data_IF_483574151657
#
_entry.id   IF_483574151657
#
_cell.length_a   1.000
_cell.length_b   1.000
_cell.length_c   1.000
_cell.angle_alpha   90.00
_cell.angle_beta   90.00
_cell.angle_gamma   90.00
#
_symmetry.space_group_name_H-M   'P 1'
#
loop_
_entity.id
_entity.type
_entity.pdbx_description
1 polymer ?
#
# COMPACT_ATOMS: atom_id res chain seq x y z
N UNK A 1 3.64 20.14 1.50
CA UNK A 1 5.25 19.75 1.46
C UNK A 1 5.41 19.11 0.15
N UNK A 2 6.69 18.43 0.21
CA UNK A 2 7.33 17.59 -1.10
C UNK A 2 6.26 16.40 -1.38
N UNK A 3 5.87 15.99 -0.02
CA UNK A 3 4.65 14.80 0.27
C UNK A 3 3.74 14.69 -0.26
N UNK A 4 3.10 16.06 0.16
CA UNK A 4 1.65 16.64 -0.25
C UNK A 4 1.56 16.61 -1.79
N UNK A 5 2.48 17.22 -2.59
CA UNK A 5 2.59 17.47 -3.96
C UNK A 5 2.06 16.39 -5.01
N UNK A 6 2.62 15.10 -4.36
CA UNK A 6 2.25 13.79 -4.86
C UNK A 6 1.06 13.22 -4.32
N UNK A 7 0.84 13.31 -2.79
CA UNK A 7 -0.34 12.38 -2.45
C UNK A 7 -1.54 13.41 -2.87
N UNK A 8 -1.95 14.37 -3.39
CA UNK A 8 -3.14 15.65 -3.72
C UNK A 8 -3.35 14.98 -4.46
N UNK A 9 -2.76 14.76 -5.86
CA UNK A 9 -3.25 14.30 -7.14
C UNK A 9 -3.64 12.44 -6.96
N UNK A 10 -3.69 11.77 -5.82
CA UNK A 10 -3.72 10.48 -5.71
C UNK A 10 -5.06 10.43 -4.71
N UNK A 11 -5.36 11.38 -4.00
CA UNK A 11 -6.36 11.03 -3.41
C UNK A 11 -7.47 12.04 -3.99
N UNK A 12 -7.43 12.94 -5.12
CA UNK A 12 -8.15 13.23 -6.18
C UNK A 12 -8.54 11.88 -7.05
N UNK A 13 -7.45 11.37 -7.36
CA UNK A 13 -7.92 10.17 -8.37
C UNK A 13 -8.89 8.88 -7.32
N UNK A 14 -8.51 9.13 -5.79
CA UNK A 14 -9.34 8.17 -5.52
C UNK A 14 -10.60 8.34 -4.97
N UNK A 15 -11.21 10.12 -5.35
CA UNK A 15 -12.49 10.22 -4.57
C UNK A 15 -13.37 9.96 -5.97
N UNK A 16 -12.15 10.19 -7.38
CA UNK A 16 -13.46 10.36 -8.38
C UNK A 16 -13.38 8.58 -8.62
N UNK A 17 -12.54 7.43 -8.16
CA UNK A 17 -13.58 6.32 -8.55
C UNK A 17 -14.19 5.97 -6.99
N UNK A 18 -14.28 6.89 -6.34
CA UNK A 18 -15.25 6.31 -4.89
C UNK A 18 -14.45 5.53 -4.17
N UNK A 19 -13.26 6.43 -3.77
CA UNK A 19 -12.25 5.67 -2.67
C UNK A 19 -12.12 6.47 -1.99
N UNK A 20 -12.58 6.90 -0.70
CA UNK A 20 -12.60 7.77 0.61
C UNK A 20 -12.01 7.29 1.74
N UNK A 21 -10.89 6.89 1.71
CA UNK A 21 -10.18 6.79 2.84
C UNK A 21 -9.83 7.67 3.71
N UNK A 22 -9.45 6.92 5.10
CA UNK A 22 -8.70 7.93 6.12
C UNK A 22 -7.19 7.94 5.72
N UNK A 23 -7.13 8.96 5.87
CA UNK A 23 -5.39 9.39 5.77
C UNK A 23 -4.52 9.81 6.90
N UNK A 24 -3.69 8.78 7.43
CA UNK A 24 -2.82 9.30 8.32
C UNK A 24 -1.87 9.45 7.92
N UNK A 25 -1.26 10.68 8.49
CA UNK A 25 -0.06 11.60 7.89
C UNK A 25 0.83 11.18 9.10
N UNK A 26 1.94 9.93 8.60
CA UNK A 26 2.78 9.02 9.48
C UNK A 26 3.90 10.29 10.50
N UNK A 27 4.13 11.07 10.04
CA UNK A 27 5.04 12.35 10.75
C UNK A 27 3.98 12.74 11.81
N UNK A 28 3.02 13.08 11.94
CA UNK A 28 2.30 13.90 13.10
C UNK A 28 2.27 12.75 14.01
N UNK A 29 2.17 11.59 13.51
CA UNK A 29 1.83 10.40 14.29
C UNK A 29 3.55 10.28 15.67
N UNK A 30 4.25 10.20 14.90
CA UNK A 30 5.53 10.47 15.29
C UNK A 30 5.76 11.89 16.47
N UNK A 31 5.33 12.90 15.48
CA UNK A 31 5.15 14.65 16.72
C UNK A 31 4.66 14.33 17.67
N UNK A 32 3.12 13.91 17.71
CA UNK A 32 2.42 13.25 18.91
C UNK A 32 2.65 12.54 19.67
N UNK A 33 3.95 12.06 19.29
CA UNK A 33 4.58 11.06 20.44
C UNK A 33 3.66 9.49 20.62
N UNK A 34 3.07 9.00 19.47
CA UNK A 34 2.55 7.76 18.96
C UNK A 34 3.32 6.52 19.21
N UNK A 35 4.64 7.00 18.49
CA UNK A 35 5.10 6.05 18.14
C UNK A 35 6.19 5.89 19.57
N UNK A 36 6.54 7.04 19.97
CA UNK A 36 7.47 6.65 21.44
C UNK A 36 7.49 5.24 22.63
N UNK A 37 6.47 4.85 22.59
CA UNK A 37 6.33 3.78 23.38
C UNK A 37 7.14 2.69 22.82
N UNK A 38 6.56 2.33 20.96
CA UNK A 38 6.95 1.73 20.75
C UNK A 38 8.73 1.74 19.95
N UNK A 39 9.14 2.77 19.95
CA UNK A 39 10.77 3.05 20.09
C UNK A 39 11.81 2.55 21.44
N UNK A 40 10.56 2.64 22.53
CA UNK A 40 11.43 2.00 23.65
C UNK A 40 11.70 0.89 23.73
N UNK A 41 10.03 0.28 23.34
CA UNK A 41 10.18 -1.36 23.19
C UNK A 41 11.44 -1.87 22.41
N UNK A 42 11.57 -1.60 20.85
CA UNK A 42 12.84 -1.50 19.78
C UNK A 42 13.89 -1.84 20.42
N UNK A 43 13.92 -0.07 21.03
CA UNK A 43 15.45 -0.20 21.76
C UNK A 43 15.61 -1.49 22.98
N UNK A 44 14.71 -2.08 24.04
CA UNK A 44 15.13 -2.65 24.86
C UNK A 44 15.00 -3.94 23.90
N UNK A 45 14.45 -4.13 22.83
CA UNK A 45 14.75 -6.25 22.51
C UNK A 45 15.13 -6.00 21.34
N UNK A 46 16.28 -4.63 21.04
CA UNK A 46 17.32 -4.74 19.64
C UNK A 46 17.87 -5.98 19.07
N UNK A 47 18.33 -6.68 19.88
CA UNK A 47 18.95 -7.88 19.85
C UNK A 47 18.28 -8.95 19.18
N UNK A 48 17.17 -8.97 19.55
CA UNK A 48 15.87 -9.82 19.34
C UNK A 48 15.20 -9.25 17.83
N UNK A 49 15.22 -8.39 17.77
CA UNK A 49 14.42 -7.52 16.68
C UNK A 49 15.22 -7.84 15.24
N UNK A 50 16.76 -7.37 15.84
CA UNK A 50 18.13 -7.49 14.76
C UNK A 50 18.14 -9.55 14.46
N UNK A 51 18.28 -10.01 15.25
CA UNK A 51 18.37 -11.73 14.59
C UNK A 51 16.96 -12.35 14.09
N UNK A 52 15.74 -11.52 14.42
CA UNK A 52 14.50 -11.69 13.20
C UNK A 52 14.67 -10.98 11.81
N UNK A 53 15.28 -10.06 11.76
CA UNK A 53 14.75 -9.65 10.73
C UNK A 53 16.53 -9.93 10.11
N UNK A 54 17.12 -10.49 10.28
CA UNK A 54 18.11 -11.47 9.97
C UNK A 54 17.88 -12.76 9.23
N UNK A 55 17.68 -13.78 10.46
CA UNK A 55 16.60 -14.98 10.14
C UNK A 55 15.75 -14.76 8.73
N UNK A 56 14.64 -14.09 8.79
CA UNK A 56 13.51 -14.00 7.72
C UNK A 56 13.80 -13.55 6.76
N UNK A 57 15.03 -12.35 6.74
CA UNK A 57 15.04 -11.80 5.47
C UNK A 57 16.12 -12.18 5.00
N UNK A 58 17.03 -12.74 5.21
CA UNK A 58 18.54 -12.99 4.94
C UNK A 58 19.42 -12.22 4.76
N UNK A 59 19.05 -10.82 5.07
CA UNK A 59 20.30 -9.71 4.86
C UNK A 59 20.65 -9.41 6.27
N UNK A 60 22.49 -9.45 6.30
CA UNK A 60 22.79 -8.88 7.27
C UNK A 60 22.84 -7.71 7.66
N UNK A 61 22.72 -7.30 8.80
CA UNK A 61 22.60 -5.83 9.22
C UNK A 61 23.91 -5.44 10.15
N UNK A 62 24.64 -3.95 9.38
CA UNK A 62 25.50 -3.37 10.14
C UNK A 62 25.38 -3.65 12.01
N UNK A 63 26.95 -4.05 12.29
CA UNK A 63 26.90 -4.11 13.64
C UNK A 63 26.88 -2.88 14.55
N UNK A 64 26.26 -1.48 13.83
CA UNK A 64 26.23 -0.17 14.52
C UNK A 64 25.05 -0.55 14.39
N UNK A 65 23.99 -1.36 13.62
CA UNK A 65 22.33 -1.09 13.71
C UNK A 65 21.65 -0.58 15.05
N UNK A 66 20.95 0.21 14.96
CA UNK A 66 19.83 0.49 15.93
C UNK A 66 18.50 0.62 14.75
N UNK A 67 17.68 0.43 15.92
CA UNK A 67 16.03 0.66 15.68
C UNK A 67 15.28 1.95 15.71
N UNK A 68 16.51 2.77 15.61
CA UNK A 68 15.64 4.38 16.07
C UNK A 68 17.15 5.10 15.17
N UNK A 69 16.41 5.78 14.21
CA UNK A 69 17.40 6.69 13.56
C UNK A 69 16.98 8.57 13.85
N UNK A 70 17.91 8.72 14.65
CA UNK A 70 17.66 10.30 14.42
C UNK A 70 18.17 11.07 13.40
N UNK A 71 16.90 12.67 13.53
CA UNK A 71 17.42 13.54 12.66
C UNK A 71 18.94 14.33 13.25
N UNK A 72 20.09 14.70 12.20
CA UNK A 72 20.93 15.24 12.29
C UNK A 72 20.57 16.39 12.13
N UNK A 73 21.97 17.18 12.19
CA UNK A 73 21.82 18.48 12.62
C UNK A 73 21.39 19.34 10.75
N UNK A 74 21.74 18.57 10.44
CA UNK A 74 21.50 18.75 8.58
C UNK A 74 19.63 18.50 8.40
N UNK A 75 19.02 18.27 9.16
CA UNK A 75 17.60 18.14 8.92
C UNK A 75 17.51 16.30 8.23
N UNK A 76 18.82 15.42 8.28
CA UNK A 76 19.01 13.88 7.22
C UNK A 76 19.04 13.28 8.55
N UNK A 77 18.46 11.51 7.87
CA UNK A 77 19.04 10.42 8.66
C UNK A 77 20.27 9.74 8.33
N UNK A 78 20.71 10.77 7.42
CA UNK A 78 21.75 9.97 6.61
C UNK A 78 23.11 10.36 7.49
N UNK A 79 23.96 8.92 7.54
CA UNK A 79 25.23 9.35 8.24
C UNK A 79 24.87 9.26 9.62
N UNK A 80 23.77 9.41 10.57
CA UNK A 80 23.89 9.39 11.66
C UNK A 80 23.79 8.42 12.82
N UNK A 81 24.57 8.57 13.76
CA UNK A 81 24.81 7.42 14.88
C UNK A 81 24.39 7.75 15.70
N UNK A 82 23.66 6.28 16.07
CA UNK A 82 23.00 6.45 17.57
C UNK A 82 24.16 6.04 18.90
N UNK A 83 24.58 7.02 19.73
CA UNK A 83 26.41 6.68 20.68
C UNK A 83 25.41 6.13 22.01
N UNK A 84 23.60 6.79 22.03
CA UNK A 84 23.71 6.35 23.53
C UNK A 84 21.82 6.65 23.63
N UNK A 85 21.35 5.91 24.82
CA UNK A 85 20.07 5.82 24.80
C UNK A 85 19.59 5.73 26.22
N UNK A 86 18.77 6.72 26.88
CA UNK A 86 18.01 7.15 28.26
C UNK A 86 16.72 7.37 27.37
N UNK A 87 16.01 6.77 28.12
CA UNK A 87 14.46 7.21 28.11
C UNK A 87 13.97 8.33 28.05
N UNK A 88 13.32 9.15 27.41
CA UNK A 88 13.16 9.76 26.49
C UNK A 88 14.08 9.87 25.07
N UNK A 89 15.54 9.76 25.69
CA UNK A 89 16.52 10.61 24.66
C UNK A 89 17.41 9.53 24.27
N UNK A 90 17.57 10.10 22.87
CA UNK A 90 18.33 8.77 21.83
C UNK A 90 19.79 10.27 21.90
N UNK A 91 21.08 9.83 22.30
CA UNK A 91 22.15 10.95 21.88
C UNK A 91 23.01 10.48 20.48
N UNK A 92 23.57 11.00 19.69
CA UNK A 92 23.43 10.71 18.76
C UNK A 92 24.98 11.81 18.09
N UNK A 93 25.72 11.46 16.85
CA UNK A 93 26.80 11.96 16.19
C UNK A 93 26.15 11.97 14.90
N UNK A 94 26.21 13.47 13.99
CA UNK A 94 25.77 12.87 12.35
C UNK A 94 27.19 12.90 11.86
N UNK A 95 26.49 12.64 10.04
CA UNK A 95 27.87 12.62 9.57
C UNK A 95 29.01 14.08 9.18
N UNK A 96 28.96 15.37 9.90
CA UNK A 96 29.29 16.21 10.34
C UNK A 96 30.34 16.08 11.41
N UNK A 97 30.17 15.27 12.55
CA UNK A 97 30.96 15.40 13.47
C UNK A 97 30.27 16.12 14.58
N UNK A 98 28.90 16.18 14.09
CA UNK A 98 27.89 16.92 15.73
C UNK A 98 27.46 16.07 16.09
N UNK A 99 27.43 16.39 17.12
CA UNK A 99 26.88 15.60 18.45
C UNK A 99 25.62 16.38 18.94
N UNK A 100 24.45 15.63 19.04
CA UNK A 100 23.29 15.89 19.65
C UNK A 100 22.27 14.92 20.40
N UNK A 101 21.17 15.53 20.57
CA UNK A 101 20.21 14.90 21.26
C UNK A 101 18.61 15.21 20.82
N UNK A 102 18.07 13.90 20.57
CA UNK A 102 16.93 13.57 20.23
C UNK A 102 15.76 12.98 21.28
N UNK A 103 14.72 13.83 21.44
CA UNK A 103 13.49 13.15 21.65
C UNK A 103 12.87 12.33 21.06
N UNK A 104 12.35 10.87 21.21
CA UNK A 104 11.72 10.01 20.75
C UNK A 104 9.96 10.53 20.35
N UNK A 105 9.68 11.49 21.81
CA UNK A 105 8.14 11.48 21.64
C UNK A 105 7.71 12.88 20.79
N UNK A 106 8.98 13.43 20.37
CA UNK A 106 8.76 14.77 19.28
C UNK A 106 8.69 14.63 18.22
N UNK A 107 9.28 13.58 17.75
CA UNK A 107 9.13 13.21 15.78
C UNK A 107 10.76 13.95 15.34
N UNK A 108 11.53 13.74 16.64
CA UNK A 108 12.91 13.98 16.04
C UNK A 108 13.71 13.20 15.78
N UNK A 109 13.48 11.45 15.00
CA UNK A 109 13.48 11.07 14.79
C UNK A 109 12.31 9.65 14.05
N UNK A 110 12.91 8.58 13.16
CA UNK A 110 11.94 7.69 13.34
C UNK A 110 12.50 6.50 13.43
N UNK A 111 11.89 5.38 13.42
CA UNK A 111 12.26 3.67 12.95
C UNK A 111 12.46 3.34 11.73
N UNK A 112 13.33 2.69 11.49
CA UNK A 112 13.84 1.87 10.63
C UNK A 112 12.29 0.78 10.05
N UNK A 113 11.87 1.44 8.43
CA UNK A 113 10.91 0.66 7.82
C UNK A 113 10.18 -0.55 8.47
N UNK A 114 10.78 -1.97 9.09
CA UNK A 114 10.26 -2.68 9.05
C UNK A 114 9.94 -2.84 10.34
N UNK A 115 10.42 -1.76 10.93
CA UNK A 115 9.97 -1.83 12.70
C UNK A 115 8.80 -1.27 12.68
N UNK A 116 8.60 0.24 11.86
CA UNK A 116 7.62 1.16 11.82
C UNK A 116 6.24 0.84 11.51
N UNK A 117 6.66 0.21 10.19
CA UNK A 117 4.77 -0.50 9.42
C UNK A 117 4.75 -1.58 10.66
N UNK A 118 5.33 -2.37 11.46
CA UNK A 118 4.78 -3.33 12.51
C UNK A 118 4.19 -2.29 13.71
N UNK A 119 5.20 -1.44 14.61
CA UNK A 119 4.38 -0.49 14.96
C UNK A 119 3.01 0.23 14.18
N UNK A 120 3.09 0.51 13.23
CA UNK A 120 1.84 1.10 12.63
C UNK A 120 0.30 0.32 12.91
N UNK A 121 0.60 -1.05 12.34
CA UNK A 121 -0.29 -2.32 13.00
C UNK A 121 -0.98 -1.49 14.29
N UNK A 122 -0.08 -2.10 15.77
CA UNK A 122 -1.06 -1.74 17.02
C UNK A 122 -0.93 -0.16 16.68
N UNK A 123 -0.79 0.55 16.38
CA UNK A 123 -1.41 2.46 16.84
C UNK A 123 -2.62 2.21 15.95
N UNK A 124 -2.67 2.13 14.70
CA UNK A 124 -3.40 2.17 14.14
C UNK A 124 -4.63 0.87 14.49
N UNK A 125 -4.13 -0.14 15.12
CA UNK A 125 -5.68 -1.53 15.00
C UNK A 125 -5.91 -1.71 14.03
N UNK A 126 -4.66 -2.22 12.90
CA UNK A 126 -4.86 -2.39 11.52
C UNK A 126 -4.96 -4.33 12.15
N UNK A 127 -6.37 -4.82 11.43
CA UNK A 127 -6.41 -5.84 11.09
C UNK A 127 -6.06 -7.04 10.11
N UNK A 128 -6.20 -5.65 8.45
CA UNK A 128 -6.11 -6.60 7.31
C UNK A 128 -5.15 -5.60 6.87
N UNK A 129 -4.02 -6.15 6.27
CA UNK A 129 -3.30 -5.07 5.89
C UNK A 129 -2.75 -5.98 4.20
N UNK A 130 -3.26 -5.07 3.17
CA UNK A 130 -3.37 -5.75 1.66
C UNK A 130 -1.57 -5.12 1.23
N UNK A 131 -0.54 -6.28 1.16
CA UNK A 131 0.44 -6.28 0.76
C UNK A 131 0.42 -6.27 -1.05
N UNK A 132 1.12 -5.17 -1.40
CA UNK A 132 1.80 -6.15 -2.72
C UNK A 132 2.90 -6.83 -2.99
N UNK A 133 3.25 -7.82 -3.92
CA UNK A 133 3.85 -9.26 -3.64
C UNK A 133 5.71 -9.28 -3.14
N UNK A 134 6.00 -8.10 -3.65
CA UNK A 134 7.45 -7.65 -3.29
C UNK A 134 7.46 -7.50 -1.58
N UNK A 135 6.38 -7.01 -0.72
CA UNK A 135 6.53 -7.21 0.95
C UNK A 135 5.43 -8.56 1.21
N UNK A 136 4.45 -9.21 0.56
CA UNK A 136 3.82 -10.36 0.90
C UNK A 136 4.37 -11.47 0.80
N UNK A 137 5.79 -11.54 -0.52
CA UNK A 137 5.87 -12.88 -0.49
C UNK A 137 6.81 -13.80 0.69
N UNK A 138 7.04 -14.91 0.47
CA UNK A 138 7.77 -15.60 1.37
C UNK A 138 9.11 -14.81 1.82
N UNK A 139 9.55 -14.30 2.96
CA UNK A 139 10.81 -13.61 3.75
C UNK A 139 10.66 -12.32 3.12
N UNK A 140 9.61 -11.74 3.03
CA UNK A 140 9.17 -10.32 2.69
C UNK A 140 9.01 -9.28 4.13
N UNK A 141 8.77 -8.57 3.86
CA UNK A 141 8.65 -7.22 4.77
C UNK A 141 7.75 -7.49 5.96
N UNK A 142 6.60 -8.07 5.09
CA UNK A 142 5.33 -8.98 6.03
C UNK A 142 5.77 -10.06 6.93
N UNK A 143 6.26 -10.70 6.19
CA UNK A 143 6.98 -11.71 7.16
C UNK A 143 7.94 -11.69 8.42
N UNK A 144 8.72 -10.67 8.23
CA UNK A 144 9.62 -10.18 8.91
C UNK A 144 8.28 -8.96 10.40
N UNK A 145 7.83 -8.51 9.85
CA UNK A 145 6.62 -7.50 10.67
C UNK A 145 6.15 -8.36 11.85
N UNK A 146 5.59 -9.49 11.30
CA UNK A 146 4.86 -10.74 12.02
C UNK A 146 5.52 -10.84 13.77
N UNK A 147 6.28 -11.40 13.75
CA UNK A 147 7.13 -11.70 15.04
C UNK A 147 7.85 -10.22 15.55
N UNK A 148 8.13 -9.11 14.98
CA UNK A 148 8.29 -7.85 15.69
C UNK A 148 7.01 -7.26 16.31
N UNK A 149 5.90 -7.23 15.53
CA UNK A 149 4.77 -6.67 15.87
C UNK A 149 4.34 -7.66 17.62
N UNK A 150 4.79 -8.89 17.68
CA UNK A 150 4.59 -9.28 18.51
C UNK A 150 5.62 -9.08 19.81
N UNK A 151 7.04 -9.08 19.60
CA UNK A 151 7.56 -8.60 20.17
C UNK A 151 7.36 -6.90 21.02
N UNK A 152 7.02 -6.12 20.33
CA UNK A 152 6.56 -4.58 20.39
C UNK A 152 4.96 -4.92 21.33
N UNK A 153 4.71 -5.79 21.38
CA UNK A 153 3.45 -6.21 22.19
C UNK A 153 2.21 -6.17 21.33
N UNK A 154 2.04 -6.32 20.29
CA UNK A 154 0.67 -6.49 19.50
C UNK A 154 0.49 -7.87 18.90
N UNK A 155 -0.70 -7.42 17.91
CA UNK A 155 -1.52 -8.95 16.78
C UNK A 155 -1.38 -8.39 15.86
N UNK A 156 -0.58 -9.19 15.23
CA UNK A 156 -0.28 -8.51 13.52
C UNK A 156 -1.69 -9.04 12.90
N UNK A 157 -1.67 -8.20 11.67
CA UNK A 157 -2.82 -8.39 11.11
C UNK A 157 -3.51 -9.14 10.48
N UNK A 158 -4.41 -9.81 9.41
CA UNK A 158 -4.24 -10.87 8.43
C UNK A 158 -3.46 -10.01 6.92
N UNK A 159 -3.07 -10.75 6.13
CA UNK A 159 -2.72 -10.18 4.59
C UNK A 159 -3.30 -10.79 3.32
N UNK A 160 -3.77 -9.95 3.20
CA UNK A 160 -4.33 -10.14 1.66
C UNK A 160 -3.06 -9.69 0.64
N UNK A 161 -2.58 -10.84 -0.32
CA UNK A 161 -1.22 -10.40 -1.20
C UNK A 161 -1.92 -10.23 -2.50
N UNK A 162 -1.11 -8.94 -3.21
CA UNK A 162 -2.37 -8.87 -4.76
C UNK A 162 -0.65 -8.53 -5.43
N UNK A 163 -0.93 -9.32 -7.01
CA UNK A 163 0.36 -8.74 -7.80
C UNK A 163 0.31 -7.12 -8.20
N UNK A 164 1.10 -7.12 -9.35
CA UNK A 164 1.32 -6.03 -9.86
C UNK A 164 0.75 -5.75 -10.94
N UNK A 165 0.15 -4.14 -11.42
CA UNK A 165 -0.49 -3.67 -12.30
C UNK A 165 0.85 -3.53 -13.15
N UNK A 166 0.66 -3.87 -14.23
CA UNK A 166 1.71 -3.59 -15.35
C UNK A 166 1.65 -2.98 -16.71
N UNK A 167 2.24 -2.01 -17.56
CA UNK A 167 1.74 -1.36 -18.48
C UNK A 167 2.39 -2.87 -19.62
N UNK A 168 1.14 -3.52 -20.37
CA UNK A 168 1.11 -4.23 -21.67
C UNK A 168 2.50 -3.91 -22.19
N UNK A 169 3.26 -4.82 -22.63
CA UNK A 169 4.52 -4.75 -23.37
C UNK A 169 5.78 -4.73 -22.79
N UNK A 170 5.00 -3.67 -21.46
CA UNK A 170 6.76 -3.20 -20.65
C UNK A 170 7.02 -3.47 -19.52
N UNK A 171 6.03 -4.34 -19.04
CA UNK A 171 6.42 -4.65 -17.80
C UNK A 171 5.85 -3.88 -16.64
N UNK A 172 6.47 -4.61 -15.61
CA UNK A 172 6.58 -3.56 -14.12
C UNK A 172 6.61 -1.61 -14.55
N UNK A 173 5.77 -1.36 -13.33
CA UNK A 173 5.83 0.19 -13.79
C UNK A 173 7.07 0.76 -12.92
N UNK A 174 7.57 1.19 -13.03
CA UNK A 174 8.89 1.70 -11.88
C UNK A 174 9.03 3.65 -12.92
N UNK A 175 8.93 4.29 -11.37
CA UNK A 175 9.29 5.41 -11.84
C UNK A 175 10.39 6.18 -11.92
N UNK A 176 11.23 5.16 -11.07
CA UNK A 176 12.65 5.71 -11.76
C UNK A 176 12.97 5.26 -12.93
N UNK A 177 12.62 4.53 -14.21
CA UNK A 177 12.78 4.30 -14.97
C UNK A 177 11.93 5.26 -16.43
N UNK A 178 10.50 6.02 -15.67
CA UNK A 178 9.82 6.35 -16.30
C UNK A 178 8.88 5.94 -17.14
N UNK A 179 8.30 4.51 -16.63
CA UNK A 179 7.84 3.67 -17.45
C UNK A 179 6.31 3.59 -16.24
N UNK A 180 5.88 4.61 -16.11
CA UNK A 180 4.55 4.27 -15.39
C UNK A 180 3.09 5.56 -15.95
N UNK A 181 2.32 5.12 -15.42
CA UNK A 181 0.98 5.65 -15.53
C UNK A 181 0.27 5.91 -14.71
N UNK A 182 0.23 7.47 -14.40
CA UNK A 182 -0.57 7.58 -12.73
C UNK A 182 -2.36 7.68 -12.71
N UNK A 183 -2.45 7.58 -11.62
CA UNK A 183 -3.83 7.08 -11.68
C UNK A 183 -4.64 8.14 -12.30
N UNK A 184 -4.65 9.34 -12.20
CA UNK A 184 -5.25 10.71 -12.49
C UNK A 184 -5.06 10.84 -14.51
N UNK A 185 -3.70 9.96 -14.96
CA UNK A 185 -3.83 9.83 -16.45
C UNK A 185 -4.29 8.67 -16.81
N UNK A 186 -4.46 7.77 -16.15
CA UNK A 186 -5.19 6.62 -16.72
C UNK A 186 -6.95 6.95 -16.54
N UNK A 187 -7.38 7.90 -15.32
CA UNK A 187 -8.56 8.07 -15.55
C UNK A 187 -9.13 9.48 -16.85
N UNK A 188 -8.16 9.49 -17.54
CA UNK A 188 -8.68 10.43 -18.47
C UNK A 188 -8.27 9.94 -19.86
N UNK A 189 -8.19 8.06 -19.62
CA UNK A 189 -8.18 7.81 -20.16
C UNK A 189 -9.78 7.13 -20.62
N UNK A 190 -10.34 6.65 -19.36
CA UNK A 190 -11.59 5.62 -19.68
C UNK A 190 -12.43 6.51 -18.43
N UNK A 191 -13.10 5.99 -18.25
CA UNK A 191 -14.14 6.23 -17.00
C UNK A 191 -13.98 5.21 -16.24
N UNK A 192 -13.94 6.39 -14.54
CA UNK A 192 -14.27 5.49 -13.10
C UNK A 192 -14.40 4.01 -13.16
N UNK A 193 -15.69 4.16 -13.71
CA UNK A 193 -15.91 2.21 -13.80
C UNK A 193 -15.14 1.40 -14.55
N UNK A 194 -15.17 1.97 -15.21
CA UNK A 194 -14.16 0.70 -16.25
C UNK A 194 -12.65 0.53 -15.38
N UNK A 195 -12.03 1.64 -14.97
CA UNK A 195 -10.94 1.06 -14.42
C UNK A 195 -11.04 0.57 -13.00
N UNK A 196 -12.44 0.78 -12.20
CA UNK A 196 -12.31 -0.06 -11.05
C UNK A 196 -12.63 -1.56 -12.08
N UNK A 197 -13.76 -1.67 -12.90
CA UNK A 197 -13.81 -2.89 -13.92
C UNK A 197 -12.57 -3.92 -14.09
N UNK A 198 -11.49 -3.55 -14.44
CA UNK A 198 -10.33 -3.78 -14.57
C UNK A 198 -9.74 -4.96 -13.94
N UNK A 199 -9.77 -3.97 -12.62
CA UNK A 199 -9.37 -4.29 -10.79
C UNK A 199 -10.03 -5.68 -10.35
N UNK A 200 -11.69 -5.16 -10.39
CA UNK A 200 -12.98 -6.19 -9.59
C UNK A 200 -12.93 -7.79 -10.26
N UNK A 201 -12.60 -7.74 -11.88
CA UNK A 201 -12.79 -8.94 -12.76
C UNK A 201 -11.40 -9.36 -12.37
N UNK A 202 -10.46 -9.08 -12.10
CA UNK A 202 -8.79 -9.69 -11.75
C UNK A 202 -8.62 -10.58 -10.86
N UNK A 203 -7.66 -12.13 -10.99
CA UNK A 203 -7.51 -12.69 -9.59
C UNK A 203 -6.86 -12.08 -9.23
N UNK A 204 -6.55 -12.07 -7.98
CA UNK A 204 -5.85 -10.78 -7.06
C UNK A 204 -4.20 -11.64 -7.13
N UNK A 205 -4.29 -12.98 -7.64
CA UNK A 205 -2.83 -13.75 -7.80
C UNK A 205 -2.27 -13.73 -9.15
N UNK A 206 -2.93 -12.57 -10.38
CA UNK A 206 -2.47 -12.23 -11.20
C UNK A 206 -2.20 -11.16 -11.54
N UNK A 207 -1.43 -10.72 -12.16
CA UNK A 207 -0.53 -9.47 -12.99
C UNK A 207 -2.20 -8.81 -13.71
N UNK A 208 -2.12 -7.44 -13.56
CA UNK A 208 -2.97 -6.69 -14.15
C UNK A 208 -2.03 -6.20 -15.17
N UNK A 209 -2.53 -6.67 -16.87
CA UNK A 209 -2.16 -5.75 -17.79
C UNK A 209 -2.95 -4.58 -18.02
N UNK A 210 -2.49 -3.46 -17.70
CA UNK A 210 -2.99 -2.03 -18.53
C UNK A 210 -2.74 -2.07 -19.67
N UNK A 211 -3.59 -1.64 -20.49
CA UNK A 211 -3.25 -1.32 -22.19
C UNK A 211 -3.58 0.17 -22.42
N UNK A 212 -3.06 0.93 -22.43
CA UNK A 212 -3.50 2.48 -23.55
C UNK A 212 -4.46 2.60 -24.66
N UNK A 213 -4.17 1.21 -25.32
CA UNK A 213 -4.90 0.76 -26.80
C UNK A 213 -6.02 0.17 -26.82
N UNK A 214 -5.56 -0.54 -27.94
CA UNK A 214 -7.15 -1.23 -28.45
C UNK A 214 -7.49 -2.12 -27.10
N UNK A 215 -7.13 -2.97 -26.81
CA UNK A 215 -7.77 -3.80 -25.44
C UNK A 215 -8.54 -2.90 -23.95
N UNK A 216 -7.83 -1.41 -24.01
CA UNK A 216 -8.75 -1.13 -23.08
C UNK A 216 -10.34 -0.81 -23.69
N UNK A 217 -10.48 -0.18 -24.86
CA UNK A 217 -11.95 -0.01 -25.91
C UNK A 217 -12.51 -1.49 -25.70
N UNK A 218 -11.97 -2.32 -25.87
CA UNK A 218 -12.23 -3.73 -25.79
C UNK A 218 -13.14 -3.62 -24.36
N UNK A 219 -11.81 -3.87 -23.62
CA UNK A 219 -13.08 -3.79 -22.07
C UNK A 219 -13.68 -3.12 -22.02
N UNK A 220 -13.55 -2.32 -22.20
CA UNK A 220 -14.66 -0.93 -21.85
C UNK A 220 -16.18 -1.22 -22.88
N UNK A 221 -16.49 -2.16 -24.18
CA UNK A 221 -17.33 -2.86 -24.90
C UNK A 221 -18.02 -3.84 -24.28
N UNK A 222 -16.92 -4.54 -23.39
CA UNK A 222 -17.17 -5.62 -23.00
C UNK A 222 -17.40 -6.01 -21.38
N UNK A 223 -17.64 -4.37 -20.61
CA UNK A 223 -18.40 -3.78 -19.69
C UNK A 223 -19.90 -3.66 -20.06
N UNK A 224 -19.95 -2.70 -20.54
CA UNK A 224 -21.22 -1.68 -21.88
C UNK A 224 -22.35 -3.63 -22.00
N UNK A 225 -21.43 -3.87 -22.61
CA UNK A 225 -22.25 -5.61 -22.75
C UNK A 225 -22.40 -6.47 -21.46
N UNK A 226 -21.71 -6.35 -20.77
CA UNK A 226 -22.10 -6.96 -19.48
C UNK A 226 -23.52 -6.71 -18.79
N UNK A 227 -23.22 -4.71 -18.83
CA UNK A 227 -24.22 -4.19 -17.70
C UNK A 227 -25.33 -4.03 -18.68
N UNK A 228 -25.61 -4.13 -20.17
CA UNK A 228 -26.93 -4.01 -20.53
C UNK A 228 -27.57 -5.53 -20.65
N UNK A 229 -26.82 -6.33 -20.47
CA UNK A 229 -27.15 -7.50 -20.85
C UNK A 229 -28.94 -7.91 -19.81
N UNK A 230 -29.59 -8.61 -20.15
CA UNK A 230 -31.05 -8.84 -19.75
C UNK A 230 -30.46 -9.65 -18.14
N UNK A 231 -30.66 -10.17 -17.37
CA UNK A 231 -30.87 -10.91 -16.16
C UNK A 231 -31.15 -12.43 -16.88
N UNK A 232 -30.02 -13.29 -16.84
CA UNK A 232 -30.32 -14.30 -17.24
C UNK A 232 -31.21 -15.33 -16.16
N UNK A 233 -31.75 -16.60 -16.74
CA UNK A 233 -32.34 -17.77 -15.98
C UNK A 233 -31.41 -18.23 -15.39
N UNK A 234 -31.49 -18.23 -13.91
CA UNK A 234 -30.53 -18.65 -13.23
C UNK A 234 -31.05 -20.59 -12.91
N UNK A 235 -32.11 -20.91 -13.58
CA UNK A 235 -33.02 -22.42 -12.71
C UNK A 235 -32.04 -23.28 -13.79
N UNK A 236 -31.84 -22.19 -15.16
CA UNK A 236 -31.16 -23.78 -15.83
C UNK A 236 -29.84 -23.85 -15.49
N UNK A 237 -28.98 -23.29 -14.87
CA UNK A 237 -27.22 -23.26 -14.80
C UNK A 237 -26.87 -24.53 -14.04
N UNK A 238 -25.73 -24.86 -14.61
CA UNK A 238 -24.98 -25.74 -13.99
C UNK A 238 -24.09 -25.23 -13.22
N UNK A 239 -23.29 -25.35 -12.46
CA UNK A 239 -22.66 -25.01 -10.95
C UNK A 239 -21.43 -24.16 -11.95
N UNK A 240 -20.76 -24.61 -12.68
CA UNK A 240 -20.00 -23.67 -13.61
C UNK A 240 -20.38 -22.40 -14.37
N UNK A 241 -21.54 -22.48 -14.67
CA UNK A 241 -21.95 -21.15 -15.30
C UNK A 241 -22.79 -20.15 -14.20
N UNK A 242 -22.70 -20.50 -12.86
CA UNK A 242 -23.78 -19.86 -12.05
C UNK A 242 -22.19 -19.49 -11.14
N UNK A 243 -21.19 -20.33 -11.07
CA UNK A 243 -20.34 -19.66 -10.63
C UNK A 243 -19.35 -18.34 -11.33
N UNK A 244 -19.62 -18.24 -12.54
CA UNK A 244 -19.23 -17.18 -13.70
C UNK A 244 -19.83 -15.78 -13.87
N UNK A 245 -21.49 -16.74 -13.67
CA UNK A 245 -22.68 -15.46 -13.64
C UNK A 245 -21.85 -14.88 -12.09
N UNK A 246 -21.96 -15.30 -11.19
CA UNK A 246 -21.70 -14.61 -10.09
C UNK A 246 -20.64 -13.62 -10.59
N UNK A 247 -19.43 -14.14 -10.81
CA UNK A 247 -18.38 -13.72 -10.87
C UNK A 247 -18.36 -11.93 -11.50
N UNK A 248 -19.02 -12.59 -12.57
CA UNK A 248 -19.25 -11.03 -13.72
C UNK A 248 -20.39 -10.17 -12.90
N UNK A 249 -20.92 -10.63 -12.13
CA UNK A 249 -21.76 -9.61 -11.77
C UNK A 249 -21.41 -9.14 -10.43
N UNK A 250 -20.85 -9.90 -9.48
CA UNK A 250 -19.56 -9.23 -8.48
C UNK A 250 -18.52 -8.19 -9.22
N UNK A 251 -17.84 -8.32 -10.20
CA UNK A 251 -17.09 -7.46 -11.17
C UNK A 251 -17.80 -6.47 -11.21
N UNK A 252 -19.05 -6.52 -12.02
CA UNK A 252 -19.85 -5.14 -12.17
C UNK A 252 -19.80 -4.34 -10.86
N UNK A 253 -21.00 -4.76 -9.71
CA UNK A 253 -21.28 -4.56 -8.54
C UNK A 253 -20.11 -3.83 -8.27
N UNK A 254 -18.82 -4.32 -8.36
CA UNK A 254 -17.42 -3.59 -7.39
C UNK A 254 -17.09 -2.49 -8.16
N UNK A 255 -17.17 -2.34 -9.66
CA UNK A 255 -16.79 -1.19 -10.83
C UNK A 255 -17.67 -0.41 -10.03
N UNK A 256 -18.91 -0.08 -9.63
CA UNK A 256 -19.56 0.90 -9.66
C UNK A 256 -19.08 2.50 -8.45
N UNK A 257 -18.86 3.09 -8.66
CA UNK A 257 -18.43 4.38 -8.08
C UNK A 257 -19.21 5.05 -6.76
N UNK A 258 -20.67 4.75 -7.13
CA UNK A 258 -21.61 5.18 -6.34
C UNK A 258 -22.38 3.11 -5.91
N UNK A 259 -22.20 3.44 -4.91
CA UNK A 259 -22.47 1.58 -4.66
C UNK A 259 -24.28 1.75 -4.90
N UNK A 260 -24.90 2.49 -4.87
CA UNK A 260 -26.43 1.83 -4.95
C UNK A 260 -26.71 2.74 -6.21
N UNK A 261 -25.73 3.08 -7.38
CA UNK A 261 -26.05 3.12 -8.79
C UNK A 261 -26.73 2.43 -9.94
N UNK A 262 -27.46 2.68 -10.54
CA UNK A 262 -27.49 0.96 -11.71
C UNK A 262 -26.51 1.35 -12.70
N UNK A 263 -25.62 0.23 -12.89
CA UNK A 263 -24.44 0.33 -13.68
C UNK A 263 -25.09 0.50 -15.50
N UNK A 264 -26.45 0.60 -15.43
CA UNK A 264 -26.21 1.43 -16.82
C UNK A 264 -26.75 2.61 -17.25
N UNK A 265 -27.11 3.66 -15.79
CA UNK A 265 -26.70 4.73 -15.71
C UNK A 265 -25.13 5.96 -16.06
N UNK A 266 -24.34 4.91 -15.41
CA UNK A 266 -22.67 5.36 -15.59
C UNK A 266 -21.98 5.81 -16.74
N UNK A 267 -22.29 4.59 -17.72
CA UNK A 267 -22.00 5.13 -19.22
C UNK A 267 -22.53 5.32 -20.42
N UNK A 268 -24.02 5.79 -20.03
CA UNK A 268 -24.66 6.02 -20.59
C UNK A 268 -25.16 5.30 -22.26
N UNK A 269 -24.65 3.99 -22.41
CA UNK A 269 -24.65 3.23 -23.27
C UNK A 269 -24.38 3.55 -24.89
N UNK A 270 -23.57 4.21 -25.06
CA UNK A 270 -22.59 4.60 -25.73
C UNK A 270 -20.98 3.64 -25.65
N UNK A 271 -20.99 3.28 -27.11
CA UNK A 271 -20.43 2.28 -27.30
C UNK A 271 -18.79 2.93 -27.41
N UNK A 272 -17.63 2.56 -27.18
CA UNK A 272 -16.49 3.42 -27.49
C UNK A 272 -15.86 2.83 -29.77
N UNK A 273 -16.78 1.89 -30.11
CA UNK A 273 -16.83 1.99 -31.39
C UNK A 273 -17.05 2.91 -32.62
N UNK A 274 -17.75 3.64 -31.98
CA UNK A 274 -18.58 4.80 -32.51
C UNK A 274 -17.51 6.30 -32.70
#
# INVERSE_FOLDING_TARGET
>A
SYAEYFLNPFLEALEQIGVNPEVVMNHESYERGEFAEYIDLAIKNKEEIRSTIQEISGRELPKEWFPYSPIGSDRSLDGVKVTGYENPYGFWTDAHGVDGKSDIRNGEGKMPWRIDWAARWIIHGITCEPAGKDHGAAGGSYDTGIPICKILGGEPPDKIVYEWIQLKGMGPMSSSSGVTIGPMEALSLVPPEILRYIIARSKINRHIEFDTGISLFQTADEYERLVSASSPDLEGMNKRQLVAHQTQAGAIRFSQVKTDSDPRESIGGVTFRH
#
